data_IF_078772274482
#
_entry.id   IF_078772274482
#
_cell.length_a   1.000
_cell.length_b   1.000
_cell.length_c   1.000
_cell.angle_alpha   90.00
_cell.angle_beta   90.00
_cell.angle_gamma   90.00
#
_symmetry.space_group_name_H-M   'P 1'
#
loop_
_entity.id
_entity.type
_entity.pdbx_description
1 polymer ?
#
# COMPACT_ATOMS: atom_id res chain seq x y z
N UNK A 1 25.07 2.19 41.88
CA UNK A 1 25.68 2.77 41.42
C UNK A 1 24.74 3.55 40.39
N UNK A 2 25.01 3.12 39.15
CA UNK A 2 24.00 3.44 37.94
C UNK A 2 22.72 4.57 38.07
N UNK A 3 21.81 4.00 39.43
CA UNK A 3 20.54 5.13 40.09
C UNK A 3 21.20 6.04 40.66
N UNK A 4 21.93 5.95 41.13
CA UNK A 4 22.73 7.33 41.99
C UNK A 4 23.50 8.97 41.10
N UNK A 5 24.28 7.93 40.03
CA UNK A 5 24.60 9.09 39.09
C UNK A 5 23.84 9.41 38.17
N UNK A 6 22.59 8.67 37.84
CA UNK A 6 21.52 9.30 37.48
C UNK A 6 20.62 10.06 37.90
N UNK A 7 20.81 9.92 39.03
CA UNK A 7 19.91 11.30 40.34
C UNK A 7 20.83 12.53 40.35
N UNK A 8 22.41 12.02 40.46
CA UNK A 8 23.07 13.44 40.58
C UNK A 8 23.58 13.87 39.04
N UNK A 9 23.26 13.43 38.25
CA UNK A 9 23.19 14.43 36.53
C UNK A 9 21.88 14.86 36.64
N UNK A 10 20.96 14.14 36.96
CA UNK A 10 19.91 14.98 36.94
C UNK A 10 19.66 16.52 37.69
N UNK A 11 20.31 16.03 39.14
CA UNK A 11 20.11 17.10 40.38
C UNK A 11 21.06 18.00 39.09
N UNK A 12 22.48 17.97 38.71
CA UNK A 12 23.60 18.75 38.08
C UNK A 12 22.68 19.74 36.80
N UNK A 13 21.97 18.64 36.33
CA UNK A 13 21.24 19.44 35.04
C UNK A 13 20.36 20.46 35.48
N UNK A 14 19.73 20.37 36.57
CA UNK A 14 18.74 21.75 37.06
C UNK A 14 19.13 22.85 37.50
N UNK A 15 20.90 22.24 38.43
CA UNK A 15 21.29 23.33 39.01
C UNK A 15 21.82 24.31 38.29
N UNK A 16 22.48 24.05 36.68
CA UNK A 16 23.30 25.07 35.83
C UNK A 16 21.97 25.54 35.36
N UNK A 17 20.80 25.02 35.74
CA UNK A 17 20.15 25.85 34.69
C UNK A 17 19.19 26.89 35.52
N UNK A 18 19.48 27.26 36.96
CA UNK A 18 19.03 28.03 37.63
C UNK A 18 19.98 28.98 38.19
N UNK A 19 21.10 28.23 38.22
CA UNK A 19 22.03 28.83 38.84
C UNK A 19 22.67 29.99 38.13
N UNK A 20 21.92 30.77 37.00
CA UNK A 20 22.48 31.96 36.37
C UNK A 20 21.56 33.25 36.56
N UNK A 21 20.24 32.81 37.10
CA UNK A 21 19.40 33.35 37.95
C UNK A 21 19.83 33.90 39.42
N UNK A 22 20.42 33.29 40.30
CA UNK A 22 20.27 33.24 41.32
C UNK A 22 21.89 34.21 41.80
N UNK A 23 22.90 33.72 40.96
CA UNK A 23 24.07 35.19 40.73
C UNK A 23 23.68 36.56 39.97
N UNK A 24 22.82 36.44 39.15
CA UNK A 24 22.24 37.52 38.48
C UNK A 24 21.29 38.48 39.76
N UNK A 25 20.69 37.62 40.54
CA UNK A 25 20.13 38.48 41.57
C UNK A 25 21.01 38.94 42.34
N UNK A 26 22.53 38.54 43.40
CA UNK A 26 23.33 38.73 43.54
C UNK A 26 24.27 39.93 43.08
N UNK A 27 23.90 39.89 41.96
CA UNK A 27 25.43 41.32 41.02
C UNK A 27 23.92 42.25 40.93
N UNK A 28 23.14 42.02 40.61
CA UNK A 28 21.60 43.36 40.18
C UNK A 28 21.49 43.97 41.63
N UNK A 29 20.89 43.00 42.70
CA UNK A 29 20.10 43.53 43.82
C UNK A 29 20.78 44.61 44.78
N UNK A 30 22.32 44.73 45.07
CA UNK A 30 22.75 45.37 45.66
C UNK A 30 22.88 46.94 45.00
N UNK A 31 23.52 46.86 43.88
CA UNK A 31 23.17 48.01 42.97
C UNK A 31 21.68 48.72 43.30
N UNK A 32 20.65 48.06 42.88
CA UNK A 32 19.42 49.21 42.70
C UNK A 32 18.96 49.31 44.38
N UNK A 33 19.24 48.81 44.92
CA UNK A 33 19.48 49.43 46.30
C UNK A 33 19.96 50.24 46.84
N UNK A 34 21.47 50.53 46.51
CA UNK A 34 22.22 51.46 46.29
C UNK A 34 21.55 52.92 45.63
N UNK A 35 21.14 52.32 44.50
CA UNK A 35 20.49 53.55 43.43
C UNK A 35 19.16 53.74 43.76
N UNK A 36 18.54 53.00 45.21
CA UNK A 36 17.45 53.73 45.56
C UNK A 36 16.01 53.57 44.51
N UNK A 37 15.96 52.48 43.73
CA UNK A 37 15.47 52.15 43.08
C UNK A 37 14.10 51.76 44.07
N UNK A 38 12.31 51.73 43.62
CA UNK A 38 11.34 51.65 44.22
C UNK A 38 11.03 50.31 44.62
N UNK A 39 11.72 49.18 43.94
CA UNK A 39 11.45 47.58 44.20
C UNK A 39 12.50 47.08 43.83
N UNK A 40 13.82 47.46 44.29
CA UNK A 40 15.15 47.34 44.29
C UNK A 40 15.20 45.39 43.97
N UNK A 41 14.62 44.58 45.03
CA UNK A 41 14.53 42.96 44.97
C UNK A 41 13.55 42.21 43.37
N UNK A 42 12.33 43.18 42.96
CA UNK A 42 11.25 42.78 42.05
C UNK A 42 12.09 42.97 40.21
N UNK A 43 13.14 44.31 40.63
CA UNK A 43 13.58 45.30 39.42
C UNK A 43 15.11 43.88 39.60
N UNK A 44 16.04 43.60 40.62
CA UNK A 44 16.87 42.48 40.44
C UNK A 44 16.26 40.86 39.65
N UNK A 45 15.15 40.87 39.91
CA UNK A 45 14.46 39.49 39.74
C UNK A 45 14.42 39.74 38.17
N UNK A 46 13.57 40.62 37.70
CA UNK A 46 13.64 40.61 36.30
C UNK A 46 15.05 41.10 35.40
N UNK A 47 15.48 41.63 35.95
CA UNK A 47 17.11 42.08 35.27
C UNK A 47 18.11 40.74 35.22
N UNK A 48 17.76 39.68 36.22
CA UNK A 48 18.04 38.39 36.11
C UNK A 48 17.59 37.57 35.16
N UNK A 49 16.42 37.66 34.96
CA UNK A 49 15.67 36.74 33.72
C UNK A 49 16.08 37.58 32.28
N UNK A 50 16.50 38.97 32.53
CA UNK A 50 16.92 39.51 31.20
C UNK A 50 18.22 39.07 30.77
N UNK A 51 18.86 38.52 31.54
CA UNK A 51 20.47 37.72 31.50
C UNK A 51 19.71 36.47 30.34
N UNK A 52 18.84 35.79 30.25
CA UNK A 52 18.43 34.74 29.26
C UNK A 52 18.48 35.15 27.81
N UNK A 53 17.97 36.26 27.36
CA UNK A 53 17.97 37.34 26.13
C UNK A 53 19.44 37.41 25.80
N UNK A 54 20.16 37.26 27.02
CA UNK A 54 21.55 37.98 26.71
C UNK A 54 21.46 39.70 27.18
N UNK A 55 20.69 40.34 27.70
CA UNK A 55 20.48 41.53 27.76
C UNK A 55 20.86 41.84 29.23
N UNK A 56 21.65 42.87 29.18
CA UNK A 56 22.09 43.70 30.68
C UNK A 56 21.55 44.83 31.09
N UNK A 57 20.82 44.94 32.17
CA UNK A 57 20.76 46.16 32.84
C UNK A 57 20.98 47.99 32.38
N UNK A 58 20.27 48.89 31.60
CA UNK A 58 21.35 50.14 31.49
C UNK A 58 21.45 50.60 32.91
N UNK A 59 23.19 50.97 32.86
CA UNK A 59 23.48 52.11 33.75
C UNK A 59 24.07 51.03 34.92
N UNK A 60 23.83 49.48 34.43
CA UNK A 60 25.23 49.12 35.35
C UNK A 60 26.12 48.45 35.28
N UNK A 61 27.50 48.33 36.23
CA UNK A 61 28.41 48.29 36.02
C UNK A 61 28.96 46.73 35.43
N UNK A 62 29.74 46.31 34.30
CA UNK A 62 29.38 44.86 33.51
C UNK A 62 30.91 44.29 34.16
N UNK A 63 30.71 44.04 35.24
CA UNK A 63 32.11 43.50 35.93
C UNK A 63 32.00 42.00 35.49
N UNK A 64 33.52 41.32 35.47
CA UNK A 64 33.35 39.44 35.24
C UNK A 64 32.54 38.71 35.62
N UNK A 65 32.03 38.79 36.72
CA UNK A 65 31.13 37.71 37.49
C UNK A 65 29.57 37.99 36.33
N UNK A 66 29.37 39.37 36.31
CA UNK A 66 28.25 39.32 35.71
C UNK A 66 28.05 38.95 34.06
N UNK A 67 29.44 39.03 33.57
CA UNK A 67 29.38 38.61 31.90
C UNK A 67 29.69 37.17 31.44
N UNK A 68 30.19 36.37 33.08
CA UNK A 68 30.20 35.14 33.29
C UNK A 68 28.72 34.25 33.61
N UNK A 69 28.13 34.79 33.99
CA UNK A 69 26.87 34.75 34.27
C UNK A 69 26.08 34.68 32.92
N UNK A 70 26.05 35.76 32.61
CA UNK A 70 25.34 36.16 31.14
C UNK A 70 25.44 35.33 30.03
N UNK A 71 26.92 34.85 30.03
CA UNK A 71 26.97 34.00 28.70
C UNK A 71 26.38 32.51 29.59
N UNK A 72 26.43 32.03 30.81
CA UNK A 72 25.90 30.87 30.82
C UNK A 72 24.14 31.05 31.18
N UNK A 73 23.86 32.31 31.56
CA UNK A 73 22.51 31.95 31.05
C UNK A 73 22.21 31.88 29.75
N UNK A 74 22.71 32.58 28.99
CA UNK A 74 22.63 31.96 27.49
C UNK A 74 22.85 30.92 26.61
N UNK A 75 24.29 30.67 27.63
CA UNK A 75 23.89 29.02 27.12
C UNK A 75 22.63 28.16 27.38
N UNK A 76 22.42 28.25 28.81
CA UNK A 76 20.86 28.30 29.34
C UNK A 76 19.92 27.88 28.49
N UNK A 77 19.65 28.90 27.97
CA UNK A 77 18.49 29.77 26.76
C UNK A 77 18.82 28.81 25.54
N UNK A 78 19.78 28.52 24.86
CA UNK A 78 20.42 27.66 23.89
C UNK A 78 19.89 26.03 24.08
N UNK A 79 20.95 25.20 25.13
CA UNK A 79 19.87 24.45 25.59
C UNK A 79 18.73 23.75 26.02
N UNK A 80 18.42 24.92 25.99
CA UNK A 80 16.41 24.95 26.08
C UNK A 80 15.98 25.06 24.76
N UNK A 81 16.08 25.65 24.14
CA UNK A 81 16.01 26.07 22.57
C UNK A 81 16.32 24.66 21.66
N UNK A 82 17.53 23.66 22.10
CA UNK A 82 17.62 22.74 21.55
C UNK A 82 17.27 22.08 21.99
N UNK A 83 16.66 21.61 23.18
CA UNK A 83 15.94 20.70 23.46
C UNK A 83 14.14 20.81 23.57
N UNK A 84 14.05 21.82 23.19
CA UNK A 84 12.30 22.07 22.70
C UNK A 84 12.64 21.46 21.28
N UNK A 85 13.13 21.85 20.41
CA UNK A 85 13.45 21.52 19.15
C UNK A 85 13.44 19.83 18.81
N UNK A 86 14.57 19.32 19.87
CA UNK A 86 14.41 17.60 19.72
C UNK A 86 13.36 17.26 19.84
N UNK A 87 12.78 17.82 20.67
CA UNK A 87 11.42 16.89 21.31
C UNK A 87 10.34 17.76 20.73
N UNK A 88 10.58 18.65 19.67
CA UNK A 88 8.93 19.37 18.30
C UNK A 88 8.64 18.36 18.04
N UNK A 89 9.43 17.20 17.29
CA UNK A 89 9.04 16.02 16.50
C UNK A 89 8.40 15.19 17.28
N UNK A 90 8.51 15.13 18.35
CA UNK A 90 7.39 13.89 19.65
C UNK A 90 6.50 14.94 19.69
N UNK A 91 6.27 15.77 19.50
CA UNK A 91 4.89 17.01 19.97
C UNK A 91 4.15 16.66 18.69
N UNK A 92 4.71 16.82 17.46
CA UNK A 92 3.94 16.94 16.12
C UNK A 92 3.15 15.40 15.61
N UNK A 93 4.03 14.20 16.39
CA UNK A 93 4.09 12.84 16.54
C UNK A 93 2.68 12.62 17.39
N UNK A 94 2.76 13.34 18.34
CA UNK A 94 1.73 13.52 19.65
C UNK A 94 -0.03 14.03 18.72
N UNK A 95 0.43 15.18 17.86
CA UNK A 95 -0.80 15.53 17.94
C UNK A 95 -1.34 14.98 16.57
N UNK A 96 -0.13 14.39 15.51
CA UNK A 96 -0.55 13.97 14.24
C UNK A 96 -1.17 12.55 14.89
N UNK A 97 -1.37 11.93 15.97
CA UNK A 97 -1.75 10.61 16.44
C UNK A 97 -3.42 10.57 16.78
N UNK A 98 -3.70 11.90 17.51
CA UNK A 98 -4.84 12.06 17.36
C UNK A 98 -6.17 12.01 16.45
N UNK A 99 -5.14 12.10 14.71
CA UNK A 99 -5.67 11.45 14.07
C UNK A 99 -6.45 10.25 13.64
N UNK A 100 -7.61 10.14 13.77
CA UNK A 100 -8.33 8.90 13.68
C UNK A 100 -7.40 7.93 12.24
N UNK A 101 -7.04 8.49 11.41
CA UNK A 101 -6.42 8.38 10.11
C UNK A 101 -4.86 8.26 10.45
N UNK A 102 -4.36 8.59 11.35
CA UNK A 102 -2.88 8.47 11.68
C UNK A 102 -2.22 7.31 11.25
N UNK A 103 -1.48 6.98 10.38
CA UNK A 103 -0.59 5.84 9.66
C UNK A 103 1.14 6.04 10.21
N UNK A 104 1.21 5.26 11.06
CA UNK A 104 2.79 4.78 10.95
C UNK A 104 3.60 4.48 9.76
N UNK A 105 4.28 4.57 9.11
CA UNK A 105 4.97 3.78 8.11
C UNK A 105 6.68 3.51 8.29
N UNK A 106 6.70 2.27 8.60
CA UNK A 106 8.28 1.20 8.33
C UNK A 106 8.47 0.40 7.12
N UNK A 107 9.46 0.55 7.05
CA UNK A 107 9.89 0.03 5.54
C UNK A 107 11.14 0.45 5.52
N UNK A 108 12.31 -0.35 4.33
CA UNK A 108 13.43 0.22 4.07
C UNK A 108 13.21 0.02 2.19
N UNK A 109 12.00 0.27 1.60
CA UNK A 109 11.77 -0.34 0.57
C UNK A 109 11.87 0.53 -0.39
N UNK A 110 12.15 0.65 -1.56
CA UNK A 110 12.19 1.56 -2.40
C UNK A 110 10.92 2.48 -2.57
N UNK A 111 9.62 1.80 -1.84
CA UNK A 111 8.34 2.08 -2.40
C UNK A 111 7.98 3.31 -1.04
N UNK A 112 9.18 3.42 -0.15
CA UNK A 112 8.34 3.82 0.85
C UNK A 112 8.00 5.26 1.29
N UNK A 113 9.00 5.94 0.02
CA UNK A 113 8.89 7.49 0.04
C UNK A 113 7.82 7.72 -0.74
N UNK A 114 7.13 7.26 -1.78
CA UNK A 114 6.38 7.83 -2.66
C UNK A 114 5.03 7.39 -2.36
N UNK A 115 4.85 6.25 -1.25
CA UNK A 115 3.30 6.08 -0.58
C UNK A 115 3.30 7.21 0.74
N UNK A 116 4.67 7.45 1.38
CA UNK A 116 4.81 8.13 2.53
C UNK A 116 4.22 9.64 2.03
N UNK A 117 4.67 10.34 0.91
CA UNK A 117 4.06 11.19 0.39
C UNK A 117 2.39 11.27 -0.50
N UNK A 118 2.15 10.67 -0.59
CA UNK A 118 0.99 9.82 -1.07
C UNK A 118 -0.33 10.24 -0.23
N UNK A 119 0.03 9.95 1.38
CA UNK A 119 -0.82 10.17 2.73
C UNK A 119 -0.78 11.71 2.87
N UNK A 120 -1.67 12.55 3.44
CA UNK A 120 -2.02 13.52 3.90
C UNK A 120 -0.85 13.83 4.98
N UNK A 121 -0.10 15.09 4.94
CA UNK A 121 0.96 15.20 5.92
C UNK A 121 0.33 15.21 7.05
N UNK A 122 -1.34 15.89 8.09
CA UNK A 122 -1.47 15.54 8.97
C UNK A 122 -2.11 14.34 9.64
N UNK A 123 -1.85 13.03 8.85
CA UNK A 123 -1.68 11.65 9.15
C UNK A 123 -0.66 11.01 8.80
N UNK A 124 0.35 11.08 7.79
CA UNK A 124 1.51 10.27 8.02
C UNK A 124 2.53 10.44 9.12
N UNK A 125 3.11 9.54 9.54
CA UNK A 125 4.06 9.32 10.50
C UNK A 125 4.88 8.61 9.98
N UNK A 126 6.59 9.01 9.86
CA UNK A 126 7.63 8.29 9.60
C UNK A 126 8.14 7.80 10.64
N UNK A 127 8.19 6.76 10.40
CA UNK A 127 9.27 5.99 12.12
C UNK A 127 10.46 5.61 11.82
N UNK A 128 11.23 5.53 12.90
CA UNK A 128 12.72 4.79 12.55
C UNK A 128 12.56 3.38 13.30
N UNK A 129 13.40 3.00 13.52
CA UNK A 129 13.75 2.07 14.97
C UNK A 129 12.55 1.36 15.74
N UNK A 130 12.34 2.64 16.29
CA UNK A 130 11.57 2.06 17.42
C UNK A 130 9.97 2.70 17.32
N UNK A 131 9.21 1.87 17.95
CA UNK A 131 8.12 1.21 17.65
C UNK A 131 6.75 2.50 18.38
N UNK A 132 6.71 3.51 17.44
CA UNK A 132 5.36 4.18 17.62
C UNK A 132 4.54 3.66 17.86
N UNK A 133 3.90 3.99 19.11
CA UNK A 133 2.31 3.55 19.43
C UNK A 133 1.20 4.27 19.47
N UNK A 134 0.45 4.07 19.61
CA UNK A 134 -1.36 4.93 19.61
C UNK A 134 -2.18 4.76 18.47
N UNK A 135 -1.17 4.54 17.09
CA UNK A 135 -1.49 4.67 15.65
C UNK A 135 -2.60 4.04 15.45
N UNK A 136 -3.58 4.46 14.51
CA UNK A 136 -5.07 3.45 14.24
C UNK A 136 -4.70 2.46 13.46
N UNK A 137 -3.58 2.69 12.67
CA UNK A 137 -2.74 2.46 11.12
C UNK A 137 -1.32 2.26 11.25
N UNK A 138 -0.89 1.23 10.33
CA UNK A 138 0.62 0.92 10.50
C UNK A 138 0.56 0.21 9.42
N UNK A 139 1.49 0.88 8.15
CA UNK A 139 1.83 0.07 7.23
C UNK A 139 3.77 -0.27 6.75
N UNK A 140 3.92 -1.43 7.17
CA UNK A 140 5.10 -2.43 7.01
C UNK A 140 5.26 -2.24 5.50
N UNK A 141 6.56 -1.96 4.68
CA UNK A 141 6.76 -1.80 3.99
C UNK A 141 8.51 -2.12 3.58
N UNK A 142 9.11 -3.45 4.05
CA UNK A 142 10.19 -3.97 3.94
C UNK A 142 10.91 -4.22 2.67
N UNK A 143 11.89 -4.52 2.12
CA UNK A 143 12.19 -5.08 0.89
C UNK A 143 12.26 -6.24 0.90
N UNK A 144 12.19 -6.97 1.82
CA UNK A 144 11.77 -8.58 2.06
C UNK A 144 10.68 -9.01 2.72
N UNK A 145 10.13 -9.94 2.57
CA UNK A 145 8.92 -10.34 3.33
C UNK A 145 9.36 -10.82 4.64
N UNK A 146 10.83 -11.73 4.91
CA UNK A 146 10.65 -11.68 5.67
C UNK A 146 11.22 -11.03 7.23
N UNK A 147 11.88 -9.77 6.55
CA UNK A 147 11.85 -8.56 7.57
C UNK A 147 10.57 -7.84 7.98
N UNK A 148 9.61 -8.02 6.58
CA UNK A 148 8.36 -7.48 7.26
C UNK A 148 7.37 -8.68 8.35
N UNK A 149 7.47 -9.61 8.14
CA UNK A 149 7.24 -10.39 9.31
C UNK A 149 7.86 -10.55 10.25
N UNK A 150 9.03 -10.59 10.83
CA UNK A 150 9.90 -10.48 11.78
C UNK A 150 9.56 -8.79 12.93
N UNK A 151 9.75 -7.95 12.00
CA UNK A 151 9.43 -6.63 12.40
C UNK A 151 7.32 -6.96 13.11
N UNK A 152 6.70 -7.28 12.34
CA UNK A 152 5.33 -7.32 12.74
C UNK A 152 5.57 -8.47 13.83
N UNK A 153 5.98 -10.07 14.16
CA UNK A 153 6.62 -10.68 15.40
C UNK A 153 6.73 -9.60 16.80
N UNK A 154 7.83 -9.06 16.50
CA UNK A 154 8.47 -8.64 17.10
C UNK A 154 7.93 -7.37 18.17
N UNK A 155 6.89 -6.64 17.49
CA UNK A 155 5.98 -5.82 17.83
C UNK A 155 4.41 -6.34 18.15
N UNK A 156 4.54 -7.76 18.37
CA UNK A 156 3.11 -8.17 17.78
C UNK A 156 2.04 -7.91 18.96
N UNK A 157 2.68 -7.48 20.12
CA UNK A 157 1.91 -6.96 21.03
C UNK A 157 1.23 -5.26 21.04
N UNK A 158 1.77 -4.73 20.25
CA UNK A 158 1.19 -3.69 20.12
C UNK A 158 1.03 -3.23 18.40
N UNK A 159 0.54 -4.23 17.62
CA UNK A 159 0.17 -4.30 16.44
C UNK A 159 -0.71 -5.29 16.37
N UNK A 160 -0.87 -6.64 17.34
CA UNK A 160 -2.11 -7.35 16.91
C UNK A 160 -3.60 -6.61 17.27
N UNK A 161 -3.58 -6.06 17.95
CA UNK A 161 -5.35 -4.99 17.56
C UNK A 161 -5.43 -3.97 16.82
N UNK A 162 -4.40 -3.81 16.27
CA UNK A 162 -4.55 -2.58 15.33
C UNK A 162 -4.44 -2.84 13.62
N UNK A 163 -5.27 -1.91 12.73
CA UNK A 163 -5.08 -1.80 11.19
C UNK A 163 -3.56 -2.05 10.73
N UNK A 164 -3.07 -3.34 10.26
CA UNK A 164 -1.81 -3.45 10.36
C UNK A 164 -2.12 -3.72 8.26
N UNK A 165 -0.91 -2.92 7.50
CA UNK A 165 -0.83 -3.01 6.04
C UNK A 165 0.53 -3.33 5.81
N UNK A 166 0.88 -4.60 5.34
CA UNK A 166 1.62 -5.87 5.07
C UNK A 166 2.41 -5.64 3.64
N UNK A 167 3.56 -5.49 3.14
CA UNK A 167 3.66 -5.69 1.67
C UNK A 167 4.46 -6.77 2.27
N UNK A 168 3.88 -8.28 1.13
CA UNK A 168 4.77 -9.24 0.89
C UNK A 168 4.16 -10.15 -0.62
N UNK A 169 5.18 -10.06 -1.00
CA UNK A 169 5.43 -10.02 -2.52
C UNK A 169 5.26 -11.84 -2.71
N UNK A 170 5.60 -12.36 -1.99
CA UNK A 170 5.56 -13.82 -2.45
C UNK A 170 5.20 -14.97 -1.53
N UNK A 171 4.37 -14.40 0.07
CA UNK A 171 3.65 -15.15 0.92
C UNK A 171 2.13 -15.07 0.32
N UNK A 172 1.33 -15.91 0.06
CA UNK A 172 -0.15 -15.86 -0.01
C UNK A 172 -0.92 -14.73 0.89
N UNK A 173 -1.63 -14.72 0.14
CA UNK A 173 -2.44 -13.40 1.41
C UNK A 173 -3.77 -14.40 2.42
N UNK A 174 -4.00 -15.56 1.45
CA UNK A 174 -5.06 -16.55 1.79
C UNK A 174 -4.55 -17.55 3.06
N UNK A 175 -3.20 -17.22 3.85
CA UNK A 175 -2.68 -17.95 4.36
C UNK A 175 -3.31 -16.85 6.08
N UNK A 176 -3.53 -15.41 5.83
CA UNK A 176 -3.28 -14.79 6.38
C UNK A 176 -4.69 -14.65 7.18
N UNK A 177 -5.60 -15.04 8.39
CA UNK A 177 -6.83 -15.21 8.83
C UNK A 177 -6.78 -13.36 9.48
N UNK A 178 -6.28 -12.57 10.26
CA UNK A 178 -6.06 -12.04 10.90
C UNK A 178 -6.78 -10.44 10.43
N UNK A 179 -7.94 -10.50 10.41
CA UNK A 179 -9.13 -9.16 9.81
C UNK A 179 -8.42 -8.31 9.76
N UNK A 180 -7.72 -7.57 10.99
CA UNK A 180 -6.82 -6.05 11.11
C UNK A 180 -5.75 -6.42 10.45
N UNK A 181 -5.56 -7.54 9.67
CA UNK A 181 -3.92 -7.33 8.61
C UNK A 181 -4.56 -7.61 7.03
N UNK A 182 -4.11 -6.24 6.65
CA UNK A 182 -4.42 -6.34 5.17
C UNK A 182 -2.55 -6.89 4.19
N UNK A 183 -3.17 -7.40 3.78
CA UNK A 183 -1.23 -8.13 2.92
C UNK A 183 -1.74 -7.46 1.27
N UNK A 184 -0.88 -6.92 1.09
CA UNK A 184 -0.45 -5.96 -0.42
C UNK A 184 0.82 -6.48 -0.90
N UNK A 185 0.85 -6.62 -2.70
CA UNK A 185 1.70 -7.14 -3.39
C UNK A 185 2.14 -5.69 -4.02
N UNK A 186 3.08 -5.08 -4.53
CA UNK A 186 2.89 -4.24 -5.75
C UNK A 186 2.70 -4.44 -6.88
N UNK A 187 3.55 -5.83 -7.08
CA UNK A 187 3.28 -6.18 -8.38
C UNK A 187 2.09 -7.40 -8.95
N UNK A 188 1.47 -7.50 -7.82
CA UNK A 188 0.14 -7.77 -7.42
C UNK A 188 -0.85 -6.49 -7.92
N UNK A 189 -1.08 -5.24 -7.12
CA UNK A 189 -1.57 -4.41 -7.39
C UNK A 189 -1.26 -3.85 -9.08
N UNK A 190 0.05 -3.88 -9.26
CA UNK A 190 0.71 -3.53 -10.72
C UNK A 190 -0.44 -4.23 -11.88
N UNK A 191 -0.97 -5.44 -11.77
CA UNK A 191 -1.02 -6.22 -12.29
C UNK A 191 -2.92 -6.11 -12.92
N UNK A 192 -3.45 -5.73 -11.34
CA UNK A 192 -4.65 -5.51 -11.00
C UNK A 192 -4.98 -3.80 -12.03
N UNK A 193 -4.15 -2.93 -11.55
CA UNK A 193 -3.97 -1.46 -11.90
C UNK A 193 -4.01 -1.81 -14.04
N UNK A 194 -2.97 -2.33 -14.47
CA UNK A 194 -2.63 -2.57 -16.37
C UNK A 194 -4.33 -3.07 -16.49
N UNK A 195 -4.64 -3.82 -16.34
CA UNK A 195 -6.36 -4.44 -16.95
C UNK A 195 -7.25 -4.12 -16.38
N UNK A 196 -7.01 -2.81 -15.94
CA UNK A 196 -8.22 -1.42 -15.33
C UNK A 196 -8.21 -0.46 -16.34
N UNK A 197 -6.73 -0.56 -16.77
CA UNK A 197 -6.23 0.58 -17.87
C UNK A 197 -6.17 0.03 -19.34
N UNK A 198 -5.61 -0.39 -19.64
CA UNK A 198 -5.93 -1.52 -20.85
C UNK A 198 -7.13 -3.09 -20.70
N UNK A 199 -8.15 -2.63 -20.36
CA UNK A 199 -9.14 -3.89 -20.74
C UNK A 199 -8.55 -4.58 -22.20
N UNK A 200 -9.20 -5.62 -21.98
CA UNK A 200 -9.24 -6.67 -23.45
C UNK A 200 -10.83 -5.84 -23.87
N UNK A 201 -10.86 -5.66 -24.92
CA UNK A 201 -12.18 -5.45 -25.78
C UNK A 201 -12.86 -6.08 -26.95
N UNK A 202 -11.94 -7.37 -27.52
CA UNK A 202 -12.35 -8.63 -28.19
C UNK A 202 -11.64 -9.79 -28.36
N UNK A 203 -12.07 -10.32 -28.30
CA UNK A 203 -10.76 -11.83 -28.79
C UNK A 203 -9.28 -11.05 -29.01
N UNK A 204 -7.81 -11.82 -28.33
CA UNK A 204 -6.90 -10.68 -28.43
C UNK A 204 -6.12 -12.43 -28.05
N UNK A 205 -5.04 -12.19 -29.10
CA UNK A 205 -3.86 -13.48 -28.64
C UNK A 205 -2.80 -12.37 -28.30
N UNK A 206 -2.25 -12.89 -27.08
CA UNK A 206 -1.90 -12.23 -25.74
C UNK A 206 -0.40 -12.78 -25.93
N UNK A 207 0.88 -12.39 -26.26
CA UNK A 207 2.21 -12.61 -25.40
C UNK A 207 2.48 -12.19 -24.24
N UNK A 208 2.76 -12.85 -22.99
CA UNK A 208 3.64 -12.55 -21.83
C UNK A 208 4.72 -12.87 -22.17
N UNK A 209 5.79 -11.76 -22.48
CA UNK A 209 7.48 -12.24 -22.41
C UNK A 209 7.64 -11.56 -20.94
N UNK A 210 8.55 -12.89 -20.39
CA UNK A 210 8.93 -12.97 -18.75
C UNK A 210 7.91 -13.39 -18.04
N UNK A 211 7.99 -14.43 -17.28
CA UNK A 211 6.91 -15.24 -16.00
C UNK A 211 7.44 -15.07 -14.69
N UNK A 212 8.29 -13.39 -13.96
CA UNK A 212 8.51 -13.51 -12.22
C UNK A 212 6.95 -13.12 -11.79
N UNK A 213 6.85 -12.64 -10.65
CA UNK A 213 6.01 -12.08 -9.92
C UNK A 213 4.70 -11.36 -10.79
N UNK A 214 5.58 -10.23 -11.32
CA UNK A 214 4.80 -9.43 -12.63
C UNK A 214 4.01 -10.16 -13.74
N UNK A 215 4.76 -11.15 -14.44
CA UNK A 215 4.00 -11.75 -15.42
C UNK A 215 3.13 -13.05 -14.84
N UNK A 216 3.15 -13.39 -13.73
CA UNK A 216 2.36 -14.21 -12.97
C UNK A 216 1.01 -13.61 -12.75
N UNK A 217 1.08 -11.97 -11.77
CA UNK A 217 0.00 -11.83 -11.46
C UNK A 217 -0.61 -10.85 -12.98
N UNK A 218 -0.19 -10.49 -13.99
CA UNK A 218 -0.69 -10.36 -15.10
C UNK A 218 -1.58 -11.69 -16.02
N UNK A 219 -1.02 -12.81 -15.94
CA UNK A 219 -1.61 -13.55 -16.43
C UNK A 219 -2.94 -13.66 -15.06
N UNK A 220 -2.81 -14.06 -14.14
CA UNK A 220 -3.59 -14.24 -12.73
C UNK A 220 -5.00 -13.39 -12.85
N UNK A 221 -4.39 -12.26 -12.76
CA UNK A 221 -5.76 -11.33 -13.13
C UNK A 221 -6.33 -11.15 -14.60
N UNK A 222 -5.51 -11.37 -15.42
CA UNK A 222 -6.25 -11.63 -16.75
C UNK A 222 -7.48 -12.47 -17.07
N UNK A 223 -7.10 -13.32 -16.87
CA UNK A 223 -8.01 -15.13 -16.55
C UNK A 223 -8.99 -14.46 -15.59
N UNK A 224 -9.19 -13.67 -14.89
CA UNK A 224 -10.44 -13.16 -13.82
C UNK A 224 -10.89 -12.13 -14.42
N UNK A 225 -10.14 -10.64 -15.05
CA UNK A 225 -10.69 -9.40 -15.05
C UNK A 225 -11.26 -9.42 -16.43
N UNK A 226 -10.43 -10.22 -18.11
CA UNK A 226 -10.57 -10.24 -18.77
C UNK A 226 -11.99 -11.03 -19.58
N UNK A 227 -12.87 -10.78 -19.29
CA UNK A 227 -14.32 -11.31 -19.70
C UNK A 227 -15.43 -10.21 -19.81
N UNK A 228 -15.83 -10.59 -21.34
CA UNK A 228 -16.41 -9.64 -21.95
C UNK A 228 -17.61 -10.51 -23.11
N UNK A 229 -17.18 -11.52 -23.05
CA UNK A 229 -18.18 -12.46 -23.26
C UNK A 229 -18.13 -14.10 -23.04
N UNK A 230 -19.33 -14.47 -23.05
CA UNK A 230 -19.22 -16.18 -22.51
C UNK A 230 -18.82 -17.05 -23.57
N UNK A 231 -18.61 -16.47 -24.65
CA UNK A 231 -18.50 -17.47 -25.90
C UNK A 231 -16.67 -16.94 -26.28
N UNK A 232 -16.01 -15.51 -25.57
CA UNK A 232 -14.61 -15.53 -25.75
C UNK A 232 -14.03 -16.37 -26.20
N UNK A 233 -12.71 -16.05 -26.82
CA UNK A 233 -11.50 -17.17 -27.56
C UNK A 233 -10.22 -16.23 -26.53
N UNK A 234 -9.75 -15.75 -25.81
CA UNK A 234 -8.55 -15.29 -25.74
C UNK A 234 -7.49 -17.09 -25.21
N UNK A 235 -6.31 -16.21 -25.80
CA UNK A 235 -5.14 -16.95 -26.18
C UNK A 235 -3.76 -16.30 -25.37
N UNK A 236 -3.78 -16.92 -24.21
CA UNK A 236 -2.36 -16.22 -23.59
C UNK A 236 -0.79 -16.96 -23.88
N UNK A 237 -0.13 -16.54 -24.90
CA UNK A 237 1.31 -17.26 -24.56
C UNK A 237 2.23 -16.90 -23.40
N UNK A 238 2.68 -17.68 -22.68
CA UNK A 238 3.61 -17.48 -21.76
C UNK A 238 5.03 -17.73 -22.24
N UNK A 239 5.84 -17.02 -22.72
CA UNK A 239 7.32 -16.80 -22.53
C UNK A 239 8.12 -16.81 -21.26
N UNK A 240 8.56 -17.79 -20.55
CA UNK A 240 9.21 -17.54 -19.62
C UNK A 240 8.70 -18.95 -18.64
N UNK A 241 9.75 -19.53 -17.42
CA UNK A 241 9.47 -20.68 -16.60
C UNK A 241 7.87 -20.40 -15.81
N UNK A 242 6.91 -21.44 -16.79
CA UNK A 242 5.79 -21.42 -15.81
C UNK A 242 5.24 -22.86 -14.92
N UNK A 243 6.60 -23.85 -15.08
CA UNK A 243 6.80 -24.88 -14.14
C UNK A 243 5.85 -24.33 -12.59
N UNK A 244 6.51 -23.32 -12.10
CA UNK A 244 6.17 -23.52 -10.64
C UNK A 244 4.60 -22.75 -10.97
N UNK A 245 4.00 -22.06 -10.76
CA UNK A 245 2.49 -21.85 -11.28
C UNK A 245 1.78 -22.68 -11.86
N UNK A 246 1.82 -23.19 -13.31
CA UNK A 246 1.71 -24.65 -12.92
C UNK A 246 1.20 -25.73 -11.78
N UNK A 247 2.14 -26.01 -11.07
CA UNK A 247 2.39 -26.71 -10.11
C UNK A 247 1.94 -26.31 -8.86
N UNK A 248 1.19 -24.55 -8.34
CA UNK A 248 0.44 -23.94 -7.83
C UNK A 248 -1.34 -24.14 -8.35
N UNK A 249 -1.36 -24.15 -9.56
CA UNK A 249 -2.74 -23.87 -10.02
C UNK A 249 -3.18 -24.96 -10.57
N UNK A 250 -3.45 -26.10 -10.38
CA UNK A 250 -4.01 -27.69 -10.67
C UNK A 250 -5.02 -27.76 -11.45
N UNK A 251 -5.97 -26.73 -11.51
CA UNK A 251 -6.83 -26.92 -12.30
C UNK A 251 -7.00 -25.60 -13.38
N UNK A 252 -6.27 -25.19 -13.91
CA UNK A 252 -5.72 -24.22 -14.92
C UNK A 252 -5.99 -24.31 -16.06
N UNK A 253 -6.07 -25.66 -16.59
CA UNK A 253 -6.94 -25.81 -18.15
C UNK A 253 -8.64 -26.26 -18.02
N UNK A 254 -8.94 -25.90 -16.75
CA UNK A 254 -10.80 -25.52 -16.62
C UNK A 254 -11.01 -23.50 -16.91
N UNK A 255 -10.51 -23.18 -17.81
CA UNK A 255 -10.39 -21.84 -17.82
C UNK A 255 -10.93 -21.76 -19.33
N UNK A 256 -11.37 -22.71 -19.61
CA UNK A 256 -11.88 -23.03 -21.14
C UNK A 256 -13.00 -22.09 -21.05
N UNK A 257 -13.62 -21.19 -22.37
CA UNK A 257 -12.87 -21.65 -23.39
C UNK A 257 -11.31 -20.70 -23.87
N UNK A 258 -10.81 -20.02 -22.84
CA UNK A 258 -9.84 -19.47 -22.81
C UNK A 258 -8.84 -20.67 -23.14
N UNK A 259 -7.08 -19.88 -23.22
CA UNK A 259 -6.58 -21.38 -23.50
C UNK A 259 -4.91 -20.22 -22.97
N UNK A 260 -4.33 -21.18 -22.31
CA UNK A 260 -2.81 -20.51 -22.17
C UNK A 260 -2.26 -21.41 -22.25
N UNK A 261 -1.25 -20.68 -23.40
CA UNK A 261 0.24 -21.64 -23.35
C UNK A 261 1.34 -21.36 -23.39
N UNK A 262 2.46 -22.57 -22.63
CA UNK A 262 3.10 -22.19 -21.81
C UNK A 262 4.73 -22.41 -22.82
N UNK A 263 5.65 -21.80 -22.94
CA UNK A 263 7.13 -21.84 -23.77
C UNK A 263 8.05 -21.41 -22.52
N UNK A 264 8.01 -22.44 -21.86
CA UNK A 264 8.81 -22.52 -20.95
C UNK A 264 10.83 -22.43 -20.96
N UNK A 265 11.28 -22.23 -22.06
CA UNK A 265 12.46 -21.86 -22.50
C UNK A 265 12.32 -20.23 -22.81
N UNK A 266 11.58 -20.15 -22.61
CA UNK A 266 10.91 -18.49 -22.93
C UNK A 266 11.94 -17.84 -23.78
N UNK A 267 11.73 -18.73 -24.93
CA UNK A 267 12.30 -18.61 -26.41
C UNK A 267 10.96 -18.22 -26.86
N UNK A 268 10.86 -16.98 -28.15
CA UNK A 268 10.44 -16.61 -28.77
C UNK A 268 10.70 -16.30 -30.37
N UNK A 269 10.37 -16.40 -31.43
CA UNK A 269 11.02 -16.04 -32.94
C UNK A 269 10.26 -14.41 -32.98
N UNK A 270 11.29 -13.76 -33.38
CA UNK A 270 10.95 -12.44 -33.43
C UNK A 270 9.93 -11.69 -34.49
N UNK A 271 9.81 -12.83 -35.75
CA UNK A 271 8.60 -12.65 -36.64
C UNK A 271 7.07 -13.14 -35.97
N UNK A 272 7.47 -14.05 -35.11
CA UNK A 272 5.57 -14.75 -34.46
C UNK A 272 5.07 -13.77 -34.10
N UNK A 273 5.99 -12.62 -33.26
CA UNK A 273 5.53 -11.77 -32.68
C UNK A 273 4.29 -10.70 -33.23
N UNK A 274 5.02 -10.45 -34.75
CA UNK A 274 3.97 -9.95 -35.47
C UNK A 274 2.42 -10.28 -35.39
N UNK A 275 2.02 -11.65 -35.24
CA UNK A 275 0.74 -12.77 -34.99
C UNK A 275 0.15 -11.86 -33.87
N UNK A 276 0.78 -11.13 -32.95
CA UNK A 276 -0.15 -11.13 -31.55
C UNK A 276 -0.88 -9.78 -31.32
N UNK A 277 -1.89 -9.49 -31.04
CA UNK A 277 -2.54 -8.46 -30.70
C UNK A 277 -2.70 -7.81 -29.87
N UNK A 278 -1.70 -8.43 -28.92
CA UNK A 278 -1.28 -7.53 -27.44
C UNK A 278 0.27 -8.37 -27.26
N UNK A 279 1.24 -7.52 -26.82
CA UNK A 279 2.49 -8.18 -26.22
C UNK A 279 2.73 -7.38 -25.18
N UNK A 280 3.20 -8.28 -24.07
CA UNK A 280 3.30 -7.43 -22.34
C UNK A 280 4.77 -7.76 -22.70
N UNK A 281 5.69 -7.09 -22.16
CA UNK A 281 7.13 -7.17 -21.57
C UNK A 281 7.27 -7.11 -20.31
N UNK A 282 7.48 -8.18 -19.33
CA UNK A 282 7.42 -8.12 -17.65
C UNK A 282 8.38 -9.28 -17.32
N UNK A 283 9.73 -9.23 -17.97
CA UNK A 283 11.29 -10.40 -17.54
C UNK A 283 11.98 -9.81 -16.59
N UNK A 284 12.04 -8.56 -16.26
CA UNK A 284 12.61 -8.44 -14.94
C UNK A 284 12.36 -7.13 -14.01
N UNK A 285 12.54 -7.18 -12.64
CA UNK A 285 12.47 -5.97 -11.58
C UNK A 285 13.08 -4.62 -12.08
N UNK A 286 14.20 -5.28 -13.03
CA UNK A 286 15.23 -4.23 -13.43
C UNK A 286 14.89 -3.63 -14.78
N UNK A 287 14.20 -2.80 -14.68
CA UNK A 287 13.34 -2.26 -15.96
C UNK A 287 14.27 -2.40 -17.58
N UNK A 288 15.53 -1.66 -16.98
CA UNK A 288 16.53 -2.03 -18.26
C UNK A 288 16.44 -3.15 -19.13
N UNK A 289 16.28 -4.16 -18.59
CA UNK A 289 15.93 -5.80 -19.70
C UNK A 289 14.69 -5.56 -20.73
N UNK A 290 13.97 -4.92 -19.93
CA UNK A 290 12.78 -5.21 -20.71
C UNK A 290 12.64 -3.74 -21.80
N UNK A 291 13.36 -2.98 -21.44
CA UNK A 291 13.76 -2.25 -22.57
C UNK A 291 14.33 -2.67 -23.97
N UNK A 292 15.64 -2.97 -23.35
CA UNK A 292 16.51 -3.91 -24.45
C UNK A 292 15.40 -5.36 -25.25
N UNK A 293 14.53 -5.98 -24.69
CA UNK A 293 13.43 -6.79 -25.37
C UNK A 293 12.41 -5.82 -26.08
N UNK A 294 11.92 -4.77 -25.77
CA UNK A 294 11.64 -3.86 -26.69
C UNK A 294 11.83 -3.16 -28.04
N UNK A 295 13.27 -3.17 -27.70
CA UNK A 295 14.01 -2.26 -28.81
C UNK A 295 14.54 -3.25 -29.90
N UNK A 296 14.55 -4.70 -29.34
CA UNK A 296 14.91 -5.61 -30.00
C UNK A 296 13.79 -5.86 -31.40
N UNK A 297 12.43 -6.00 -30.33
CA UNK A 297 11.59 -6.48 -31.32
C UNK A 297 10.95 -5.25 -32.61
N UNK A 298 10.52 -3.72 -31.89
CA UNK A 298 10.42 -3.16 -32.77
C UNK A 298 11.59 -2.70 -34.09
N UNK A 299 12.86 -3.71 -33.94
CA UNK A 299 14.05 -3.10 -35.50
C UNK A 299 13.63 -5.17 -36.23
N UNK A 300 13.37 -5.96 -35.43
CA UNK A 300 13.28 -7.32 -35.59
C UNK A 300 11.98 -7.20 -36.13
N UNK A 301 10.95 -7.37 -36.07
CA UNK A 301 9.97 -7.58 -36.35
C UNK A 301 8.88 -6.67 -36.58
N UNK A 302 7.73 -6.34 -37.71
CA UNK A 302 6.74 -5.56 -37.96
C UNK A 302 5.87 -5.54 -36.67
N UNK A 303 5.77 -5.71 -35.35
CA UNK A 303 4.83 -5.74 -34.54
C UNK A 303 4.06 -4.36 -34.59
N UNK A 304 2.94 -4.23 -35.47
CA UNK A 304 1.88 -3.57 -35.58
C UNK A 304 1.03 -3.44 -34.54
N UNK A 305 0.68 -4.58 -33.59
CA UNK A 305 0.50 -4.17 -32.28
C UNK A 305 0.96 -3.03 -31.01
N UNK A 306 0.37 -3.02 -30.16
CA UNK A 306 0.69 -2.22 -28.79
C UNK A 306 1.38 -3.03 -28.09
N UNK A 307 2.82 -3.11 -27.32
CA UNK A 307 3.36 -3.27 -27.02
C UNK A 307 3.91 -2.28 -26.05
N UNK A 308 2.92 -3.62 -24.44
CA UNK A 308 2.90 -2.86 -23.10
C UNK A 308 4.25 -3.46 -22.55
N UNK A 309 5.20 -2.16 -21.81
CA UNK A 309 6.22 -2.96 -20.95
C UNK A 309 6.15 -2.47 -19.68
N UNK A 310 6.44 -3.09 -18.83
CA UNK A 310 6.26 -2.80 -17.35
C UNK A 310 8.01 -2.37 -16.91
N UNK A 311 7.62 -0.81 -16.86
CA UNK A 311 9.02 0.47 -16.35
C UNK A 311 8.59 0.75 -14.80
N UNK A 312 9.17 0.22 -13.95
CA UNK A 312 8.10 0.66 -11.99
C UNK A 312 9.28 1.96 -12.18
N UNK A 313 10.71 2.57 -12.60
CA UNK A 313 11.36 3.52 -12.59
C UNK A 313 11.07 4.73 -13.49
N UNK A 314 9.73 4.80 -14.13
CA UNK A 314 9.35 5.90 -15.11
C UNK A 314 9.91 6.56 -16.33
N UNK A 315 11.62 6.97 -16.32
CA UNK A 315 11.84 8.05 -16.74
C UNK A 315 12.50 8.02 -18.14
N UNK A 316 12.66 6.95 -18.84
CA UNK A 316 13.83 7.15 -20.34
C UNK A 316 12.65 6.43 -21.67
N UNK A 317 12.04 5.69 -21.74
CA UNK A 317 11.55 5.11 -22.67
C UNK A 317 10.48 5.60 -23.95
N UNK A 318 9.42 6.27 -23.35
CA UNK A 318 8.50 6.94 -24.70
C UNK A 318 8.70 7.92 -25.34
N UNK A 319 10.19 8.52 -24.36
CA UNK A 319 10.40 9.78 -25.01
C UNK A 319 11.70 9.83 -26.05
N UNK A 320 12.11 8.05 -26.05
CA UNK A 320 13.59 7.89 -26.80
C UNK A 320 13.15 7.07 -28.02
N UNK A 321 11.85 6.38 -27.86
CA UNK A 321 11.48 5.06 -28.71
C UNK A 321 10.70 5.81 -30.25
N UNK A 322 9.49 7.09 -29.84
CA UNK A 322 9.09 8.43 -30.52
C UNK A 322 8.05 7.63 -31.34
N UNK A 323 7.49 6.56 -30.71
CA UNK A 323 6.56 5.86 -31.14
C UNK A 323 5.23 5.27 -30.39
N UNK A 324 4.36 6.11 -30.51
CA UNK A 324 2.80 5.65 -29.90
C UNK A 324 2.35 4.54 -29.75
N UNK A 325 3.38 2.97 -30.34
CA UNK A 325 3.23 1.37 -30.04
C UNK A 325 3.48 1.15 -29.11
N UNK A 326 4.44 2.36 -28.26
CA UNK A 326 5.13 1.22 -26.80
C UNK A 326 4.22 2.08 -25.74
N UNK A 327 3.72 1.44 -24.54
CA UNK A 327 2.91 1.68 -23.58
C UNK A 327 3.79 1.34 -22.53
N UNK A 328 3.99 2.36 -21.67
CA UNK A 328 4.60 2.09 -20.37
C UNK A 328 3.69 2.03 -19.30
N UNK A 329 3.68 0.72 -18.35
CA UNK A 329 2.93 1.04 -17.19
C UNK A 329 4.07 0.18 -16.12
N UNK A 330 2.98 0.22 -14.51
CA UNK A 330 3.75 -0.09 -13.17
C UNK A 330 4.70 0.85 -12.55
N UNK A 331 4.23 1.76 -13.13
CA UNK A 331 5.41 3.40 -12.13
C UNK A 331 5.08 2.61 -10.94
N UNK A 332 5.94 3.41 -9.95
CA UNK A 332 5.53 3.39 -8.93
C UNK A 332 4.64 4.69 -8.12
N UNK A 333 4.33 5.41 -8.77
CA UNK A 333 2.94 6.57 -8.82
C UNK A 333 1.93 5.74 -8.84
N UNK A 334 2.09 4.86 -9.85
CA UNK A 334 0.04 3.68 -10.17
C UNK A 334 0.13 2.50 -9.40
N UNK A 335 1.03 2.59 -8.78
CA UNK A 335 0.93 1.10 -8.16
C UNK A 335 1.25 1.26 -6.34
N UNK A 336 1.78 2.30 -5.73
CA UNK A 336 2.03 2.63 -4.86
C UNK A 336 1.47 3.41 -4.05
N UNK A 337 0.11 3.81 -4.35
CA UNK A 337 -0.57 5.22 -3.77
C UNK A 337 -1.21 4.99 -2.38
N UNK A 338 -1.68 5.68 -1.81
CA UNK A 338 -2.60 5.12 -0.68
C UNK A 338 -3.82 4.69 -1.06
N UNK A 339 -4.65 5.16 -1.97
CA UNK A 339 -5.94 4.58 -2.53
C UNK A 339 -5.25 3.07 -2.48
N UNK A 340 -4.71 2.73 -3.47
CA UNK A 340 -3.83 1.67 -3.88
C UNK A 340 -4.00 0.75 -2.88
N UNK A 341 -2.97 0.58 -1.89
CA UNK A 341 -2.22 0.32 -0.99
C UNK A 341 -3.45 -0.14 0.46
N UNK A 342 -4.13 1.08 0.34
CA UNK A 342 -5.15 0.70 1.40
C UNK A 342 -6.33 -0.12 1.00
N UNK A 343 -6.77 0.23 -0.07
CA UNK A 343 -7.80 -0.74 -1.20
C UNK A 343 -8.94 -0.34 -0.35
N UNK A 344 -9.34 0.75 0.64
CA UNK A 344 -10.33 1.48 1.66
C UNK A 344 -11.54 1.04 0.74
N UNK A 345 -11.92 2.10 -0.29
CA UNK A 345 -12.92 2.18 -1.31
C UNK A 345 -13.21 0.44 -1.77
N UNK A 346 -12.32 -0.22 -2.69
CA UNK A 346 -12.89 -1.69 -3.10
C UNK A 346 -12.98 -2.86 -1.83
N UNK A 347 -12.63 -1.95 -0.51
CA UNK A 347 -12.70 -3.11 0.48
C UNK A 347 -13.66 -3.04 0.93
N UNK A 348 -14.82 -1.87 0.90
CA UNK A 348 -16.18 -1.26 1.44
C UNK A 348 -17.05 -1.79 0.37
N UNK A 349 -16.63 -1.44 -1.07
CA UNK A 349 -17.80 -2.14 -2.26
C UNK A 349 -17.41 -3.81 -1.80
N UNK A 350 -16.70 -4.56 -1.61
CA UNK A 350 -16.76 -6.00 -1.36
C UNK A 350 -17.76 -6.16 -0.44
N UNK A 351 -17.15 -5.73 1.05
CA UNK A 351 -18.24 -5.58 1.95
C UNK A 351 -19.77 -5.38 2.11
N UNK A 352 -19.75 -4.74 1.17
CA UNK A 352 -21.44 -4.39 0.96
C UNK A 352 -22.03 -5.30 0.08
N UNK A 353 -21.25 -5.36 -1.07
CA UNK A 353 -22.00 -6.81 -1.64
C UNK A 353 -22.32 -7.96 -1.13
N UNK A 354 -20.96 -8.00 -0.04
CA UNK A 354 -21.26 -9.42 1.10
C UNK A 354 -22.34 -9.31 1.74
N UNK A 355 -22.85 -8.26 2.30
CA UNK A 355 -23.63 -8.18 3.23
C UNK A 355 -25.16 -8.00 2.73
N UNK A 356 -25.52 -7.88 1.60
CA UNK A 356 -26.18 -7.76 0.49
C UNK A 356 -26.59 -9.20 1.03
N UNK A 357 -26.32 -10.17 0.29
CA UNK A 357 -26.00 -11.63 0.39
C UNK A 357 -26.29 -12.34 2.02
N UNK A 358 -25.61 -11.78 2.76
CA UNK A 358 -25.57 -12.57 3.99
C UNK A 358 -27.24 -11.52 4.48
N UNK A 359 -27.78 -10.71 4.48
CA UNK A 359 -28.62 -10.03 4.73
C UNK A 359 -30.08 -11.04 4.72
N UNK A 360 -30.02 -11.15 2.81
CA UNK A 360 -30.84 -11.79 2.06
C UNK A 360 -31.15 -13.68 2.32
N UNK A 361 -29.99 -14.01 2.57
CA UNK A 361 -29.78 -15.17 2.12
C UNK A 361 -28.95 -16.55 3.05
N UNK A 362 -28.44 -15.19 4.49
CA UNK A 362 -27.97 -16.13 5.45
C UNK A 362 -26.32 -16.25 5.40
N UNK A 363 -25.88 -16.94 6.36
CA UNK A 363 -24.21 -17.34 5.87
C UNK A 363 -23.48 -16.77 7.34
N UNK A 364 -22.11 -16.26 6.49
CA UNK A 364 -21.26 -16.12 7.46
C UNK A 364 -21.04 -14.77 7.01
N UNK A 365 -21.08 -14.03 8.52
CA UNK A 365 -21.13 -12.34 8.61
C UNK A 365 -19.50 -11.80 7.83
N UNK A 366 -19.15 -10.91 7.54
CA UNK A 366 -18.12 -10.07 6.84
C UNK A 366 -16.41 -10.36 7.95
N UNK A 367 -16.63 -10.28 9.15
CA UNK A 367 -15.91 -10.50 10.19
C UNK A 367 -15.03 -11.84 10.60
N UNK A 368 -16.17 -12.86 10.21
CA UNK A 368 -16.24 -14.25 10.17
C UNK A 368 -15.34 -14.97 9.25
N UNK A 369 -15.33 -14.23 8.13
CA UNK A 369 -15.11 -14.71 6.61
C UNK A 369 -13.54 -15.45 6.53
N UNK A 370 -13.12 -16.68 6.22
CA UNK A 370 -11.67 -16.71 5.52
C UNK A 370 -11.46 -15.68 4.52
N UNK A 371 -10.22 -16.00 4.85
CA UNK A 371 -9.25 -15.16 3.74
C UNK A 371 -9.78 -15.45 2.27
N UNK A 372 -9.81 -16.73 1.95
CA UNK A 372 -10.14 -17.28 0.59
C UNK A 372 -11.70 -16.36 -0.04
N UNK A 373 -13.07 -16.81 0.77
CA UNK A 373 -14.10 -15.85 0.77
C UNK A 373 -13.92 -14.29 0.44
N UNK A 374 -13.26 -13.45 1.47
CA UNK A 374 -13.21 -12.00 1.46
C UNK A 374 -12.42 -11.81 0.24
N UNK A 375 -11.56 -12.18 -0.23
CA UNK A 375 -11.00 -12.00 -1.54
C UNK A 375 -11.65 -12.65 -2.82
N UNK A 376 -12.25 -13.04 -2.82
CA UNK A 376 -13.32 -13.72 -3.66
C UNK A 376 -14.54 -12.69 -4.28
N UNK A 377 -14.97 -12.01 -3.03
CA UNK A 377 -15.46 -10.48 -2.68
C UNK A 377 -14.72 -9.36 -3.60
N UNK A 378 -13.35 -9.60 -3.13
CA UNK A 378 -12.32 -8.04 -3.80
C UNK A 378 -12.46 -8.42 -5.45
N UNK A 379 -12.20 -9.79 -5.62
CA UNK A 379 -11.95 -10.13 -7.01
C UNK A 379 -13.43 -9.38 -7.86
N UNK A 380 -14.65 -10.10 -7.26
CA UNK A 380 -15.94 -9.80 -8.03
C UNK A 380 -15.59 -8.10 -7.63
N UNK A 381 -15.72 -7.58 -6.73
CA UNK A 381 -15.16 -5.95 -6.80
C UNK A 381 -14.49 -5.22 -7.58
N UNK A 382 -13.43 -6.18 -7.80
CA UNK A 382 -12.51 -5.44 -8.81
C UNK A 382 -12.83 -5.80 -10.34
N UNK A 383 -13.68 -6.84 -10.71
CA UNK A 383 -14.27 -7.16 -12.36
C UNK A 383 -15.76 -6.42 -12.59
N UNK A 384 -16.03 -5.39 -11.29
CA UNK A 384 -17.43 -4.78 -11.49
C UNK A 384 -17.19 -3.19 -12.66
N UNK A 385 -15.83 -2.96 -12.79
CA UNK A 385 -15.51 -1.75 -13.68
C UNK A 385 -15.99 -2.29 -15.05
N UNK A 386 -15.63 -3.77 -15.03
CA UNK A 386 -15.89 -4.35 -16.69
C UNK A 386 -17.30 -4.29 -17.04
N UNK A 387 -18.28 -4.44 -15.55
CA UNK A 387 -19.65 -5.40 -15.90
C UNK A 387 -20.55 -3.59 -15.98
N UNK A 388 -20.11 -2.45 -15.29
CA UNK A 388 -20.04 -1.39 -15.58
C UNK A 388 -20.21 -0.95 -17.03
N UNK A 389 -19.24 -1.19 -17.56
CA UNK A 389 -18.52 -0.86 -19.29
C UNK A 389 -20.07 -1.64 -20.34
N UNK A 390 -19.98 -2.69 -19.75
CA UNK A 390 -20.77 -3.92 -20.59
C UNK A 390 -22.42 -3.82 -20.58
N UNK A 391 -22.66 -3.20 -19.28
CA UNK A 391 -24.32 -2.69 -18.61
C UNK A 391 -24.23 -1.44 -19.65
N UNK A 392 -23.60 -0.40 -19.87
CA UNK A 392 -23.08 0.46 -20.72
C UNK A 392 -23.53 0.76 -21.65
N UNK A 393 -23.12 -0.69 -22.56
CA UNK A 393 -23.18 -0.90 -23.76
C UNK A 393 -24.49 -1.57 -24.33
N UNK A 394 -25.28 -1.38 -23.34
CA UNK A 394 -26.44 -2.28 -23.51
C UNK A 394 -26.69 -4.03 -23.40
N UNK A 395 -25.30 -4.50 -22.57
CA UNK A 395 -25.41 -5.61 -22.73
C UNK A 395 -26.63 -6.35 -21.17
N UNK A 396 -27.12 -7.59 -21.31
CA UNK A 396 -28.20 -7.60 -20.80
C UNK A 396 -27.22 -7.89 -19.35
N UNK A 397 -28.27 -7.85 -17.89
CA UNK A 397 -28.09 -8.41 -16.67
C UNK A 397 -27.67 -9.72 -16.75
N UNK A 398 -28.40 -10.44 -17.65
CA UNK A 398 -28.14 -12.52 -17.52
C UNK A 398 -27.02 -12.53 -18.02
N UNK A 399 -26.67 -11.95 -18.75
CA UNK A 399 -25.02 -12.61 -19.57
C UNK A 399 -24.04 -11.99 -18.78
N UNK A 400 -24.18 -10.34 -18.01
CA UNK A 400 -23.61 -10.36 -16.89
C UNK A 400 -23.11 -10.93 -15.73
N UNK A 401 -24.69 -11.42 -15.59
CA UNK A 401 -24.31 -12.57 -14.33
C UNK A 401 -23.77 -13.87 -14.64
N UNK A 402 -24.06 -14.19 -15.83
CA UNK A 402 -23.26 -14.96 -16.40
C UNK A 402 -21.52 -15.05 -16.36
N UNK A 403 -21.10 -13.71 -16.84
CA UNK A 403 -19.95 -13.56 -16.72
C UNK A 403 -19.19 -13.58 -15.23
N UNK A 404 -20.24 -12.84 -14.40
CA UNK A 404 -19.48 -13.01 -12.85
C UNK A 404 -19.11 -14.26 -12.62
N UNK A 405 -20.54 -15.22 -12.87
CA UNK A 405 -20.77 -16.53 -12.73
C UNK A 405 -19.07 -16.97 -13.02
N UNK A 406 -18.82 -17.05 -14.55
CA UNK A 406 -17.25 -17.61 -15.19
C UNK A 406 -16.71 -16.92 -14.25
N UNK A 407 -16.46 -15.95 -13.98
CA UNK A 407 -15.55 -14.78 -12.97
C UNK A 407 -15.05 -15.69 -11.97
N UNK A 408 -16.05 -15.80 -11.45
CA UNK A 408 -16.02 -16.90 -10.30
C UNK A 408 -15.62 -18.07 -9.81
N UNK A 409 -15.96 -18.75 -10.95
CA UNK A 409 -15.37 -20.06 -11.13
C UNK A 409 -13.86 -20.02 -11.31
N UNK A 410 -13.57 -18.82 -12.14
CA UNK A 410 -12.02 -18.98 -12.26
C UNK A 410 -11.36 -18.98 -11.30
N UNK A 411 -11.74 -17.86 -10.47
CA UNK A 411 -11.53 -17.65 -8.58
C UNK A 411 -11.20 -18.86 -7.85
N UNK A 412 -11.92 -19.28 -8.35
CA UNK A 412 -11.86 -20.80 -7.69
C UNK A 412 -11.12 -22.38 -8.34
N UNK A 413 -10.57 -22.22 -9.68
CA UNK A 413 -10.05 -23.14 -9.94
C UNK A 413 -8.69 -22.04 -9.72
N UNK A 414 -8.78 -20.72 -10.15
CA UNK A 414 -6.66 -20.67 -9.73
C UNK A 414 -6.79 -21.07 -8.32
N UNK A 415 -7.47 -20.95 -7.26
CA UNK A 415 -7.37 -21.83 -5.86
C UNK A 415 -7.61 -22.85 -5.54
N UNK A 416 -7.27 -23.93 -6.80
CA UNK A 416 -7.26 -25.56 -6.86
C UNK A 416 -8.82 -26.25 -6.40
N UNK A 417 -9.81 -25.06 -6.49
CA UNK A 417 -11.30 -25.83 -6.09
C UNK A 417 -11.51 -26.48 -7.47
N UNK A 418 -12.81 -27.45 -7.35
CA UNK A 418 -12.77 -28.29 -8.31
C UNK A 418 -14.54 -28.75 -8.10
N UNK A 419 -15.14 -29.15 -9.11
CA UNK A 419 -16.63 -29.58 -9.40
C UNK A 419 -16.34 -30.84 -8.28
N UNK A 420 -18.02 -30.83 -8.00
CA UNK A 420 -18.52 -32.05 -7.61
C UNK A 420 -19.84 -32.01 -6.84
N UNK A 421 -20.36 -32.62 -6.80
CA UNK A 421 -22.14 -32.75 -6.56
C UNK A 421 -22.68 -32.84 -5.37
N UNK A 422 -21.66 -32.43 -4.41
CA UNK A 422 -22.07 -31.87 -2.52
C UNK A 422 -20.44 -30.93 -2.43
N UNK A 423 -21.10 -30.13 -1.81
CA UNK A 423 -19.81 -28.59 -1.59
C UNK A 423 -19.27 -29.34 -0.37
N UNK A 424 -17.77 -29.20 -0.82
CA UNK A 424 -16.82 -29.89 0.61
C UNK A 424 -15.61 -28.77 0.68
N UNK A 425 -15.86 -27.50 1.29
CA UNK A 425 -15.18 -26.77 1.78
C UNK A 425 -13.68 -27.12 1.51
N UNK A 426 -13.25 -27.74 2.45
CA UNK A 426 -11.98 -28.71 3.10
C UNK A 426 -11.16 -29.37 1.90
N UNK A 427 -11.95 -29.62 1.38
CA UNK A 427 -11.65 -31.05 0.30
C UNK A 427 -11.39 -29.96 -1.31
N UNK A 428 -11.68 -28.47 -1.11
CA UNK A 428 -11.97 -27.63 -1.96
C UNK A 428 -12.89 -28.32 -3.52
N UNK A 429 -14.20 -28.56 -2.99
CA UNK A 429 -15.08 -29.05 -3.98
C UNK A 429 -15.82 -28.43 -3.36
N UNK A 430 -16.88 -28.11 -4.70
CA UNK A 430 -17.98 -26.96 -4.77
C UNK A 430 -18.78 -27.36 -5.81
N UNK A 431 -20.19 -27.38 -5.90
CA UNK A 431 -21.05 -27.92 -6.26
C UNK A 431 -21.38 -26.98 -7.67
N UNK A 432 -21.76 -25.99 -7.32
CA UNK A 432 -21.91 -24.75 -8.53
C UNK A 432 -20.70 -24.41 -9.22
N UNK A 433 -19.57 -25.56 -9.40
CA UNK A 433 -18.64 -24.97 -10.40
C UNK A 433 -18.47 -25.67 -11.61
N UNK A 434 -19.71 -25.20 -12.40
CA UNK A 434 -20.49 -25.94 -13.64
C UNK A 434 -20.84 -24.17 -14.53
N UNK A 435 -20.98 -24.56 -15.63
CA UNK A 435 -21.47 -23.56 -16.76
C UNK A 435 -22.78 -22.70 -16.19
N UNK A 436 -22.98 -21.23 -16.53
CA UNK A 436 -24.25 -20.76 -16.02
C UNK A 436 -25.46 -21.36 -16.35
N UNK A 437 -25.58 -21.64 -17.74
CA UNK A 437 -26.61 -22.74 -17.94
C UNK A 437 -27.22 -23.58 -17.32
N UNK A 438 -26.03 -24.78 -16.80
CA UNK A 438 -26.55 -25.49 -15.64
C UNK A 438 -27.28 -25.41 -14.42
N UNK A 439 -26.94 -24.28 -13.61
CA UNK A 439 -27.26 -23.72 -12.68
C UNK A 439 -28.94 -24.22 -12.61
N UNK A 440 -29.19 -24.21 -11.48
CA UNK A 440 -30.73 -23.87 -10.98
C UNK A 440 -30.96 -22.72 -11.01
N UNK A 441 -32.27 -22.47 -11.59
CA UNK A 441 -33.10 -21.26 -11.40
C UNK A 441 -32.90 -20.56 -10.52
N UNK A 442 -33.07 -20.93 -8.98
CA UNK A 442 -32.79 -20.44 -7.89
C UNK A 442 -31.32 -19.61 -7.70
N UNK A 443 -30.02 -20.16 -7.98
CA UNK A 443 -28.82 -20.07 -8.32
C UNK A 443 -28.81 -18.49 -9.33
N UNK A 444 -29.34 -19.07 -10.38
CA UNK A 444 -28.88 -18.18 -11.75
C UNK A 444 -29.87 -16.35 -10.81
N UNK A 445 -30.65 -16.51 -10.59
CA UNK A 445 -31.95 -15.47 -9.86
C UNK A 445 -30.95 -14.25 -8.66
N UNK A 446 -30.20 -15.80 -7.34
CA UNK A 446 -29.04 -15.28 -7.24
C UNK A 446 -28.24 -14.18 -7.62
N UNK A 447 -27.19 -14.63 -8.60
CA UNK A 447 -26.62 -13.98 -9.09
C UNK A 447 -27.06 -12.54 -10.36
N UNK A 448 -28.09 -12.42 -10.23
CA UNK A 448 -28.46 -11.68 -11.26
C UNK A 448 -28.71 -10.48 -9.80
N UNK A 449 -29.88 -11.10 -8.92
CA UNK A 449 -30.00 -9.98 -7.96
C UNK A 449 -28.32 -9.25 -7.62
N UNK A 450 -27.64 -10.13 -7.30
CA UNK A 450 -26.50 -9.77 -6.53
C UNK A 450 -25.71 -8.25 -7.58
N UNK A 451 -25.98 -8.46 -8.89
CA UNK A 451 -25.36 -7.67 -10.26
C UNK A 451 -26.57 -6.20 -9.39
N UNK A 452 -27.83 -6.72 -9.33
CA UNK A 452 -28.79 -5.00 -9.49
C UNK A 452 -28.82 -4.34 -8.43
N UNK A 453 -28.27 -5.27 -7.28
CA UNK A 453 -27.99 -4.21 -5.87
C UNK A 453 -26.92 -4.06 -5.29
N UNK A 454 -25.99 -3.74 -6.14
CA UNK A 454 -24.78 -2.87 -6.68
C UNK A 454 -25.28 -1.37 -7.27
N UNK A 455 -25.95 -1.46 -8.48
CA UNK A 455 -26.18 -0.35 -8.84
C UNK A 455 -27.36 0.51 -8.71
N UNK A 456 -28.35 0.02 -7.51
CA UNK A 456 -28.93 0.81 -6.83
C UNK A 456 -28.47 1.56 -5.91
N UNK A 457 -27.72 1.57 -5.19
CA UNK A 457 -26.13 1.78 -4.50
C UNK A 457 -25.51 3.13 -5.09
N UNK A 458 -25.33 2.96 -6.13
CA UNK A 458 -24.56 4.14 -7.31
C UNK A 458 -25.56 5.32 -7.89
N UNK A 459 -26.79 5.37 -7.81
CA UNK A 459 -27.16 6.06 -8.23
C UNK A 459 -27.98 7.01 -6.90
N UNK A 460 -26.96 6.66 -6.09
CA UNK A 460 -27.70 7.68 -4.38
C UNK A 460 -26.64 8.12 -3.89
N UNK A 461 -25.26 8.16 -4.43
CA UNK A 461 -24.03 8.73 -3.84
C UNK A 461 -23.78 9.96 -4.86
#
# INVERSE_FOLDING_TARGET
>A
MKKFLHMLNKSLSISYKIFPFFVGMYCYYPVFVDEAHSFPFLDAVYASIMLYSGSIESGVEVNGLLQLVRFLALATTLNIVINALDKMNDVIIRLKLFNPKATVVYGDSGYVEYIFESIPPGQRIRAGEKMIEGAARYLLMFSEDNKSLEFYQKNYKSLKSKNVYIMLENISRQNIENPLITVFSITENCARQYWKNYPVTSNEKIAIIGFGNIGKNILFYGLQMNLIDPGQRLTYHIYGDGRDFRREHTELDQMRPDEVIFHDDGVYEFVEMADFDRVIICGSREGSSNVEIASKLLVASPVSSQIYIYVPNGDIVTNLFGSNRLICFGTTKETASCDIIFNEKTMAAARRQHEFYYKKYGGTPWEKLDAFKRYSNVSSSDYRYMINQLLDKGVSFETVAELEHIRWCRYHYLHNWKYGPVTNAKKRIHNCLIPFSELSEAEKIKDIEAIKSTMEDETIT
#
